data_IF_454204716297
#
_entry.id   IF_454204716297
#
_cell.length_a   1.000
_cell.length_b   1.000
_cell.length_c   1.000
_cell.angle_alpha   90.00
_cell.angle_beta   90.00
_cell.angle_gamma   90.00
#
_symmetry.space_group_name_H-M   'P 1'
#
loop_
_entity.id
_entity.type
_entity.pdbx_description
1 polymer ?
#
# COMPACT_ATOMS: atom_id res chain seq x y z
N UNK A 1 -8.45 10.53 2.55
CA UNK A 1 -7.98 9.88 1.06
C UNK A 1 -9.04 8.95 0.15
N UNK A 2 -9.28 9.25 -1.02
CA UNK A 2 -10.40 8.37 -1.66
C UNK A 2 -9.60 6.93 -2.33
N UNK A 3 -9.96 5.65 -2.54
CA UNK A 3 -10.08 4.80 -2.61
C UNK A 3 -9.74 4.97 -4.32
N UNK A 4 -8.96 4.00 -5.04
CA UNK A 4 -9.17 3.79 -6.19
C UNK A 4 -10.48 2.71 -7.07
N UNK A 5 -11.10 2.74 -7.52
CA UNK A 5 -12.23 1.82 -7.98
C UNK A 5 -11.78 1.53 -9.42
N UNK A 6 -11.34 0.19 -9.38
CA UNK A 6 -11.38 -0.98 -10.85
C UNK A 6 -12.62 -1.07 -11.10
N UNK A 7 -12.88 -1.25 -12.02
CA UNK A 7 -13.91 -2.40 -12.90
C UNK A 7 -13.73 -3.10 -13.88
N UNK A 8 -13.81 -4.64 -13.40
CA UNK A 8 -13.19 -5.51 -14.73
C UNK A 8 -14.85 -6.15 -15.41
N UNK A 9 -14.25 -5.93 -16.36
CA UNK A 9 -15.88 -6.69 -17.71
C UNK A 9 -15.45 -8.28 -17.27
N UNK A 10 -16.42 -8.99 -17.81
CA UNK A 10 -16.40 -10.49 -17.82
C UNK A 10 -15.17 -11.22 -18.34
N UNK A 11 -14.72 -10.45 -19.48
CA UNK A 11 -13.97 -10.95 -20.38
C UNK A 11 -12.16 -10.48 -19.93
N UNK A 12 -12.35 -9.69 -18.67
CA UNK A 12 -11.08 -8.84 -18.26
C UNK A 12 -10.12 -9.55 -17.14
N UNK A 13 -9.15 -9.73 -17.48
CA UNK A 13 -7.67 -10.51 -16.88
C UNK A 13 -7.68 -9.55 -15.52
N UNK A 14 -7.87 -9.62 -14.13
CA UNK A 14 -7.26 -8.98 -13.39
C UNK A 14 -5.80 -8.43 -13.07
N UNK A 15 -4.97 -9.34 -13.42
CA UNK A 15 -4.09 -9.28 -14.00
C UNK A 15 -3.30 -7.84 -14.44
N UNK A 16 -4.00 -8.46 -15.68
CA UNK A 16 -3.17 -7.19 -17.00
C UNK A 16 -3.72 -6.23 -16.32
N UNK A 17 -4.67 -5.81 -16.09
CA UNK A 17 -5.51 -4.42 -15.30
C UNK A 17 -4.90 -3.94 -13.97
N UNK A 18 -4.30 -5.09 -13.68
CA UNK A 18 -2.88 -4.62 -12.42
C UNK A 18 -1.89 -4.02 -12.86
N UNK A 19 -1.66 -5.15 -13.85
CA UNK A 19 -0.36 -4.87 -14.34
C UNK A 19 -0.27 -3.53 -15.12
N UNK A 20 -1.02 -2.69 -16.26
CA UNK A 20 -1.49 -1.94 -17.07
C UNK A 20 -1.53 -0.94 -16.13
N UNK A 21 -2.22 -0.91 -14.65
CA UNK A 21 -2.38 0.52 -13.87
C UNK A 21 -1.23 0.10 -12.54
N UNK A 22 -0.23 -0.50 -12.83
CA UNK A 22 1.08 -0.69 -11.84
C UNK A 22 1.62 0.79 -10.96
N UNK A 23 2.15 1.92 -11.95
CA UNK A 23 2.19 2.71 -11.24
C UNK A 23 1.86 3.95 -10.78
N UNK A 24 0.05 3.97 -11.31
CA UNK A 24 -0.76 4.82 -10.63
C UNK A 24 -1.11 4.16 -9.53
N UNK A 25 -1.10 2.13 -9.37
CA UNK A 25 -1.93 1.98 -7.91
C UNK A 25 -0.43 2.01 -7.12
N UNK A 26 0.85 1.86 -7.49
CA UNK A 26 1.96 2.60 -6.44
C UNK A 26 2.00 3.59 -6.14
N UNK A 27 1.79 4.50 -6.72
CA UNK A 27 2.02 6.08 -6.28
C UNK A 27 0.94 6.36 -5.33
N UNK A 28 -0.64 5.80 -5.62
CA UNK A 28 -1.64 5.92 -4.67
C UNK A 28 -1.34 5.06 -3.38
N UNK A 29 -1.00 3.82 -3.45
CA UNK A 29 -0.26 3.12 -2.32
C UNK A 29 0.60 3.77 -1.52
N UNK A 30 1.60 4.51 -1.89
CA UNK A 30 2.93 5.00 -1.52
C UNK A 30 2.09 6.12 -0.97
N UNK A 31 1.45 7.16 -0.88
CA UNK A 31 0.68 8.48 -0.47
C UNK A 31 -0.61 7.77 0.34
N UNK A 32 -0.60 6.70 0.17
CA UNK A 32 -2.26 6.16 1.48
C UNK A 32 -1.15 5.49 2.93
N UNK A 33 0.02 5.16 2.04
CA UNK A 33 1.04 4.43 3.46
C UNK A 33 1.55 5.73 4.06
N UNK A 34 1.87 6.58 3.36
CA UNK A 34 2.40 8.05 4.34
C UNK A 34 1.04 8.38 5.12
N UNK A 35 -0.36 8.64 4.47
CA UNK A 35 -1.29 8.97 5.09
C UNK A 35 -1.74 8.49 6.41
N UNK A 36 -1.37 7.45 6.45
CA UNK A 36 -2.20 6.22 6.92
C UNK A 36 -0.90 6.21 8.33
N UNK A 37 0.50 6.65 8.82
CA UNK A 37 1.29 6.98 8.93
C UNK A 37 1.12 8.29 9.95
N UNK A 38 1.09 9.20 8.92
CA UNK A 38 0.97 10.55 9.58
C UNK A 38 -0.51 10.61 10.30
N UNK A 39 -1.47 9.78 10.31
CA UNK A 39 -2.52 9.92 10.82
C UNK A 39 -2.62 8.60 12.12
N UNK A 40 -1.65 7.69 12.23
CA UNK A 40 -1.75 6.46 13.13
C UNK A 40 -2.86 5.45 13.01
N UNK A 41 -3.16 5.73 11.80
CA UNK A 41 -3.93 4.41 11.54
C UNK A 41 -3.36 3.11 11.82
N UNK A 42 -4.04 1.41 11.71
CA UNK A 42 -3.88 0.65 11.99
C UNK A 42 -4.30 -0.20 10.69
N UNK A 43 -4.77 0.12 9.85
CA UNK A 43 -5.06 -0.35 8.55
C UNK A 43 -5.99 0.74 8.07
N UNK A 44 -6.02 0.29 6.37
CA UNK A 44 -6.68 1.57 5.23
C UNK A 44 -6.80 0.31 4.02
N UNK A 45 -7.26 0.65 3.12
CA UNK A 45 -7.83 0.42 2.02
C UNK A 45 -7.31 1.24 1.04
N UNK A 46 -6.72 0.84 0.07
CA UNK A 46 -6.06 1.68 -1.21
C UNK A 46 -7.20 1.45 -2.11
N UNK A 47 -7.41 0.47 -2.63
CA UNK A 47 -8.31 -0.11 -4.53
C UNK A 47 -9.62 -0.89 -3.78
N UNK A 48 -10.71 -0.51 -4.59
CA UNK A 48 -11.62 -1.25 -4.69
C UNK A 48 -12.05 -1.88 -6.14
N UNK A 49 -12.13 -3.32 -5.83
CA UNK A 49 -12.23 -3.93 -7.76
C UNK A 49 -13.29 -5.02 -7.38
N UNK A 50 -14.44 -4.04 -8.54
CA UNK A 50 -15.26 -4.56 -8.84
C UNK A 50 -15.58 -5.60 -10.15
N UNK A 51 -15.92 -6.54 -9.99
CA UNK A 51 -16.16 -7.87 -11.10
C UNK A 51 -17.08 -7.55 -11.44
N UNK A 52 -17.93 -7.63 -12.68
CA UNK A 52 -18.91 -7.11 -13.13
C UNK A 52 -19.52 -8.99 -13.84
N UNK A 53 -20.80 -9.19 -13.86
CA UNK A 53 -21.54 -10.62 -14.01
C UNK A 53 -22.74 -10.83 -13.28
N UNK A 54 -23.22 -11.89 -13.19
CA UNK A 54 -23.95 -12.67 -12.54
C UNK A 54 -22.86 -13.38 -11.42
N UNK A 55 -22.00 -13.41 -11.36
CA UNK A 55 -21.16 -14.00 -9.93
C UNK A 55 -20.18 -12.90 -9.89
N UNK A 56 -20.39 -11.33 -10.23
CA UNK A 56 -19.47 -10.69 -9.72
C UNK A 56 -19.38 -10.11 -8.40
N UNK A 57 -18.35 -9.67 -7.67
CA UNK A 57 -18.09 -9.82 -6.76
C UNK A 57 -17.13 -8.47 -6.25
N UNK A 58 -16.83 -7.74 -5.06
CA UNK A 58 -16.35 -6.75 -4.79
C UNK A 58 -15.16 -7.06 -4.21
N UNK A 59 -13.81 -6.90 -4.49
CA UNK A 59 -12.63 -6.89 -3.88
C UNK A 59 -11.80 -5.83 -2.77
N UNK A 60 -11.68 -5.63 -1.88
CA UNK A 60 -11.02 -4.57 -1.05
C UNK A 60 -9.71 -4.91 -1.32
N UNK A 61 -8.35 -4.21 -1.58
CA UNK A 61 -7.40 -4.35 -1.71
C UNK A 61 -6.82 -3.38 -0.47
N UNK A 62 -6.05 -3.47 0.65
CA UNK A 62 -5.67 -2.49 1.97
C UNK A 62 -3.96 -3.18 2.42
N UNK A 63 -3.85 -2.66 3.26
CA UNK A 63 -2.26 -2.56 4.02
C UNK A 63 -2.77 -2.48 5.72
N UNK A 64 -2.16 -3.79 6.34
CA UNK A 64 -2.47 -3.32 8.04
C UNK A 64 -0.78 -3.05 8.54
N UNK A 65 -1.06 -2.84 9.65
CA UNK A 65 -0.02 -2.28 10.42
C UNK A 65 1.15 -2.91 10.20
N UNK A 66 0.75 -4.21 10.66
CA UNK A 66 2.22 -4.92 10.57
C UNK A 66 2.79 -5.31 9.19
N UNK A 67 2.09 -4.81 8.13
CA UNK A 67 2.90 -4.94 6.36
C UNK A 67 3.33 -3.45 6.20
N UNK A 68 3.26 -2.62 6.97
CA UNK A 68 3.42 -0.81 6.72
C UNK A 68 4.54 -1.14 6.21
N UNK A 69 6.00 -1.39 6.92
CA UNK A 69 7.50 -1.75 7.13
C UNK A 69 7.86 -2.18 5.06
N UNK A 70 7.43 -3.59 5.09
CA UNK A 70 7.45 -4.37 3.58
C UNK A 70 6.59 -3.57 2.81
N UNK A 71 5.40 -3.03 2.67
CA UNK A 71 4.72 -2.00 1.80
C UNK A 71 5.52 -0.38 1.56
N UNK A 72 5.92 -0.16 2.33
CA UNK A 72 6.64 1.24 2.15
C UNK A 72 8.11 0.49 1.26
N UNK A 73 8.61 -0.34 2.19
CA UNK A 73 10.16 -0.36 1.06
C UNK A 73 9.59 -1.20 -0.33
N UNK A 74 8.76 -1.59 -0.60
CA UNK A 74 8.33 -2.16 -1.97
C UNK A 74 8.18 -0.79 -2.39
N UNK A 75 7.15 -0.09 -1.88
CA UNK A 75 6.60 1.24 -2.77
C UNK A 75 7.46 1.79 -3.23
N UNK A 76 8.64 2.19 -2.49
CA UNK A 76 10.07 3.25 -2.78
C UNK A 76 10.75 2.47 -3.67
N UNK A 77 10.95 1.23 -3.80
CA UNK A 77 11.62 1.09 -4.82
C UNK A 77 11.03 1.07 -6.04
N UNK A 78 9.71 0.64 -6.33
CA UNK A 78 8.99 1.11 -7.33
C UNK A 78 8.45 2.55 -7.35
N UNK A 79 8.52 3.60 -6.78
CA UNK A 79 8.69 4.83 -6.81
C UNK A 79 9.88 5.16 -7.94
N UNK A 80 10.89 4.61 -7.35
CA UNK A 80 12.81 5.07 -8.09
C UNK A 80 12.45 4.27 -9.43
N UNK A 81 12.09 2.88 -9.39
CA UNK A 81 11.82 2.54 -10.93
C UNK A 81 10.90 3.22 -12.12
N UNK A 82 9.96 3.92 -11.07
CA UNK A 82 9.18 5.08 -12.15
C UNK A 82 9.44 6.50 -12.29
N UNK A 83 10.83 6.63 -11.33
CA UNK A 83 11.17 8.12 -11.44
C UNK A 83 10.07 9.41 -10.79
N UNK A 84 9.18 8.39 -9.93
CA UNK A 84 8.70 9.37 -8.93
C UNK A 84 9.30 9.50 -7.81
N UNK A 85 9.93 10.30 -7.62
CA UNK A 85 11.00 10.88 -6.40
C UNK A 85 10.40 11.84 -5.24
N UNK A 86 9.22 12.41 -5.58
CA UNK A 86 8.53 13.43 -4.25
C UNK A 86 8.35 12.92 -3.30
N UNK A 87 8.02 11.18 -3.04
CA UNK A 87 7.70 10.72 -1.94
C UNK A 87 8.30 10.35 -1.21
N UNK A 88 9.66 9.90 -2.27
CA UNK A 88 10.79 8.64 -1.49
C UNK A 88 11.20 9.73 0.20
N UNK A 89 11.41 10.52 -0.07
CA UNK A 89 12.08 11.51 1.29
C UNK A 89 11.71 11.16 2.65
N UNK A 90 9.78 11.24 2.18
CA UNK A 90 8.73 10.88 3.55
C UNK A 90 8.61 9.43 3.70
N UNK A 91 8.97 8.60 3.04
CA UNK A 91 8.85 7.26 3.10
C UNK A 91 10.24 6.70 3.93
N UNK A 92 11.49 7.51 3.24
CA UNK A 92 12.22 7.01 4.10
C UNK A 92 12.80 7.26 5.91
N UNK A 93 11.76 8.45 5.94
CA UNK A 93 11.61 9.13 7.33
C UNK A 93 10.41 7.86 7.78
N UNK A 94 9.87 7.35 7.50
CA UNK A 94 8.94 6.62 8.34
C UNK A 94 9.07 4.99 7.95
N UNK A 95 9.90 4.65 7.09
CA UNK A 95 11.09 3.28 7.17
C UNK A 95 11.83 3.29 8.48
N UNK A 96 12.84 4.51 8.84
CA UNK A 96 13.18 4.50 9.50
C UNK A 96 12.78 4.85 11.35
N UNK A 97 11.49 5.30 11.06
CA UNK A 97 10.88 5.23 12.49
C UNK A 97 10.00 3.69 12.79
N UNK A 98 9.48 3.19 11.74
CA UNK A 98 8.88 1.66 11.77
C UNK A 98 9.92 0.65 12.15
N UNK A 99 11.19 0.75 11.82
CA UNK A 99 12.79 -0.01 12.05
C UNK A 99 12.81 -0.06 13.31
N UNK A 100 13.07 1.16 13.88
CA UNK A 100 12.95 1.63 14.87
C UNK A 100 11.85 1.70 16.30
N UNK A 101 10.33 1.29 15.87
CA UNK A 101 9.48 0.86 16.49
C UNK A 101 9.71 -0.59 16.60
N UNK A 102 9.94 -1.65 15.43
CA UNK A 102 10.33 -2.69 15.53
C UNK A 102 11.10 -3.34 17.04
N UNK A 103 12.59 -2.91 16.85
CA UNK A 103 13.76 -3.17 18.01
C UNK A 103 13.00 -2.61 19.21
N UNK A 104 12.27 -1.79 19.60
CA UNK A 104 11.78 -0.90 20.57
C UNK A 104 11.01 -2.72 21.12
N UNK A 105 10.35 -2.63 20.75
CA UNK A 105 9.09 -3.91 20.74
C UNK A 105 9.57 -5.13 21.18
N UNK A 106 10.42 -5.53 20.29
CA UNK A 106 11.68 -6.56 20.56
C UNK A 106 12.70 -6.52 21.65
N UNK A 107 12.69 -5.35 22.29
CA UNK A 107 13.53 -5.29 23.49
C UNK A 107 12.82 -5.09 24.71
N UNK A 108 11.24 -4.67 24.42
CA UNK A 108 10.75 -4.89 25.48
C UNK A 108 9.99 -6.13 25.92
N UNK A 109 10.33 -6.69 24.86
CA UNK A 109 9.26 -8.00 24.88
C UNK A 109 10.35 -9.39 25.69
N UNK A 110 11.77 -8.83 25.15
CA UNK A 110 12.76 -9.88 26.29
C UNK A 110 13.23 -9.53 27.24
N UNK A 111 12.82 -8.99 27.63
CA UNK A 111 12.40 -7.85 29.57
C UNK A 111 11.91 -8.47 30.14
N UNK A 112 10.18 -9.11 29.35
CA UNK A 112 9.48 -9.66 30.52
C UNK A 112 9.28 -11.01 30.10
#
# INVERSE_FOLDING_TARGET
MKEIEIVLGEDDHLEDILLHNKHRISVHLAKMLIWALDNNMDSFSFANIKIEGDDGGNFQLGCKREDYLEALEKQKENLIEFEEYELCPKMEEWIGYLEAEIIVKNIDDHLR
#
